data_IF_627117509389
#
_entry.id   IF_627117509389
#
_cell.length_a   1.000
_cell.length_b   1.000
_cell.length_c   1.000
_cell.angle_alpha   90.00
_cell.angle_beta   90.00
_cell.angle_gamma   90.00
#
_symmetry.space_group_name_H-M   'P 1'
#
loop_
_entity.id
_entity.type
_entity.pdbx_description
1 polymer ?
#
# COMPACT_ATOMS: atom_id res chain seq x y z
N UNK A 1 -67.55 8.91 -38.86
CA UNK A 1 -67.29 8.25 -38.37
C UNK A 1 -65.65 8.83 -38.43
N UNK A 2 -64.96 9.00 -37.79
CA UNK A 2 -63.84 9.17 -37.04
C UNK A 2 -63.06 8.24 -36.08
N UNK A 3 -62.02 7.58 -36.68
CA UNK A 3 -61.27 6.40 -35.68
C UNK A 3 -60.31 7.09 -35.50
N UNK A 4 -60.25 7.23 -33.95
CA UNK A 4 -59.31 7.41 -33.14
C UNK A 4 -58.35 6.74 -32.79
N UNK A 5 -56.91 6.72 -33.71
CA UNK A 5 -55.64 6.16 -33.26
C UNK A 5 -54.66 6.15 -31.96
N UNK A 6 -55.22 5.36 -31.14
CA UNK A 6 -54.33 5.88 -29.77
C UNK A 6 -52.67 5.71 -30.51
N UNK A 7 -52.18 6.10 -30.07
CA UNK A 7 -50.70 5.67 -30.18
C UNK A 7 -50.06 5.94 -28.63
N UNK A 8 -50.00 4.60 -27.65
CA UNK A 8 -49.10 4.11 -26.67
C UNK A 8 -47.63 4.89 -27.33
N UNK A 9 -47.32 5.82 -26.42
CA UNK A 9 -45.81 5.97 -26.58
C UNK A 9 -44.97 5.24 -25.38
N UNK A 10 -44.65 3.96 -25.68
CA UNK A 10 -43.91 3.34 -24.60
C UNK A 10 -42.34 4.04 -24.27
N UNK A 11 -42.51 4.72 -23.47
CA UNK A 11 -41.10 5.38 -23.06
C UNK A 11 -40.29 3.94 -22.00
N UNK A 12 -39.09 4.09 -22.76
CA UNK A 12 -38.17 3.30 -22.88
C UNK A 12 -37.28 4.51 -21.61
N UNK A 13 -37.57 4.02 -20.36
CA UNK A 13 -36.00 4.71 -19.51
C UNK A 13 -35.03 3.99 -19.46
N UNK A 14 -33.95 4.41 -20.55
CA UNK A 14 -33.11 3.75 -20.34
C UNK A 14 -32.45 4.55 -19.21
N UNK A 15 -32.04 2.96 -17.80
CA UNK A 15 -31.00 3.78 -16.92
C UNK A 15 -29.31 3.53 -17.72
N UNK A 16 -29.62 4.28 -17.39
CA UNK A 16 -27.83 4.34 -17.87
C UNK A 16 -26.86 4.29 -16.28
N UNK A 17 -26.61 3.10 -16.17
CA UNK A 17 -25.70 2.66 -15.02
C UNK A 17 -24.51 3.42 -15.51
N UNK A 18 -24.29 4.35 -15.16
CA UNK A 18 -23.10 5.01 -15.33
C UNK A 18 -22.20 3.98 -14.35
N UNK A 19 -21.27 3.06 -14.85
CA UNK A 19 -20.13 2.62 -13.58
C UNK A 19 -19.20 3.99 -13.95
N UNK A 20 -19.27 4.22 -12.53
CA UNK A 20 -18.18 5.06 -11.96
C UNK A 20 -16.78 4.59 -12.47
N UNK A 21 -16.13 4.01 -13.04
CA UNK A 21 -14.94 3.50 -13.59
C UNK A 21 -14.09 5.35 -12.47
N UNK A 22 -13.90 4.64 -11.76
CA UNK A 22 -12.72 5.21 -10.64
C UNK A 22 -11.86 5.84 -11.81
N UNK A 23 -11.42 7.09 -12.16
CA UNK A 23 -11.35 7.37 -13.26
C UNK A 23 -9.46 7.52 -12.94
N UNK A 24 -8.60 6.40 -13.74
CA UNK A 24 -7.34 5.94 -13.74
C UNK A 24 -6.76 7.43 -13.42
N UNK A 25 -5.74 7.96 -12.62
CA UNK A 25 -4.89 9.02 -13.05
C UNK A 25 -3.78 9.10 -13.62
N UNK A 26 -3.53 8.90 -15.19
CA UNK A 26 -2.32 8.45 -15.51
C UNK A 26 -1.31 9.90 -15.24
N UNK A 27 -0.57 10.15 -13.59
CA UNK A 27 0.10 11.02 -13.12
C UNK A 27 0.67 10.14 -12.42
N UNK A 28 1.63 10.89 -12.41
CA UNK A 28 3.24 10.18 -11.74
C UNK A 28 2.81 10.85 -10.65
N UNK A 29 3.34 9.96 -9.20
CA UNK A 29 2.85 9.88 -7.78
C UNK A 29 3.99 9.22 -7.15
N UNK A 30 4.19 10.39 -6.16
CA UNK A 30 5.67 10.88 -5.70
C UNK A 30 5.34 10.57 -4.05
N UNK A 31 4.64 10.66 -3.41
CA UNK A 31 4.66 10.60 -1.80
C UNK A 31 2.95 10.14 -1.67
N UNK A 32 2.66 9.25 -0.48
CA UNK A 32 1.57 8.42 -0.10
C UNK A 32 1.71 8.72 1.65
N UNK A 33 0.62 9.06 2.06
CA UNK A 33 0.64 9.09 3.59
C UNK A 33 -0.20 8.56 4.41
N UNK A 34 -0.99 7.52 4.69
CA UNK A 34 -2.12 7.42 5.73
C UNK A 34 -2.55 8.65 7.06
N UNK A 35 -3.60 8.99 7.18
CA UNK A 35 -4.18 9.87 8.13
C UNK A 35 -4.57 8.96 8.82
N UNK A 36 -5.53 7.68 8.98
CA UNK A 36 -5.92 6.80 9.12
C UNK A 36 -6.49 5.70 8.88
N UNK A 37 -6.85 4.69 9.36
CA UNK A 37 -6.80 3.24 8.28
C UNK A 37 -7.77 3.33 7.05
N UNK A 38 -8.48 4.42 6.84
CA UNK A 38 -9.52 4.43 5.96
C UNK A 38 -8.89 5.76 4.90
N UNK A 39 -8.36 6.64 5.64
CA UNK A 39 -8.04 8.40 5.06
C UNK A 39 -6.48 8.52 4.41
N UNK A 40 -6.75 8.58 3.46
CA UNK A 40 -5.14 8.13 1.93
C UNK A 40 -5.23 9.48 1.64
N UNK A 41 -3.67 10.24 1.58
CA UNK A 41 -3.77 11.07 0.82
C UNK A 41 -2.25 11.13 -0.30
N UNK A 42 -2.38 11.40 -1.00
CA UNK A 42 -1.54 11.28 -2.29
C UNK A 42 -1.21 12.38 -3.05
N UNK A 43 0.54 12.78 -3.42
CA UNK A 43 0.60 13.91 -3.57
C UNK A 43 1.60 13.21 -5.03
N UNK A 44 1.49 14.14 -6.53
CA UNK A 44 2.00 14.11 -7.66
C UNK A 44 2.08 14.98 -8.62
N UNK A 45 2.36 14.52 -10.17
CA UNK A 45 2.67 15.66 -10.92
C UNK A 45 1.38 16.55 -10.88
N UNK A 46 1.97 18.13 -12.08
CA UNK A 46 0.47 18.89 -12.18
C UNK A 46 -0.12 19.57 -10.93
N UNK A 47 0.68 19.58 -9.95
CA UNK A 47 -0.27 19.86 -8.36
C UNK A 47 -0.92 18.56 -7.89
N UNK A 48 -1.06 17.65 -8.30
CA UNK A 48 -1.42 16.47 -7.78
C UNK A 48 -2.01 16.41 -6.32
N UNK A 49 -3.56 16.79 -5.53
CA UNK A 49 -3.34 15.84 -4.29
C UNK A 49 -4.63 15.08 -4.74
N UNK A 50 -4.83 13.86 -4.23
CA UNK A 50 -5.83 12.75 -3.75
C UNK A 50 -6.19 12.78 -2.72
N UNK A 51 -7.53 12.26 -2.33
CA UNK A 51 -7.72 12.01 -0.75
C UNK A 51 -8.56 10.71 -1.13
N UNK A 52 -8.45 9.93 -0.86
CA UNK A 52 -9.17 8.51 -0.30
C UNK A 52 -9.96 9.14 0.92
N UNK A 53 -11.15 8.54 1.56
CA UNK A 53 -11.82 8.36 3.00
C UNK A 53 -12.29 6.97 2.92
N UNK A 54 -11.78 5.74 2.24
CA UNK A 54 -12.23 4.53 1.96
C UNK A 54 -11.42 3.50 1.35
N UNK A 55 -10.26 4.19 2.11
CA UNK A 55 -9.67 3.16 1.61
C UNK A 55 -8.76 2.88 0.07
N UNK A 56 -8.98 3.89 -0.81
CA UNK A 56 -8.60 3.82 -2.64
C UNK A 56 -9.55 3.09 -2.77
N UNK A 57 -10.68 2.92 -2.60
CA UNK A 57 -11.99 2.32 -3.41
C UNK A 57 -12.56 3.48 -4.38
N UNK A 58 -12.49 5.02 -3.69
CA UNK A 58 -12.55 6.20 -4.60
C UNK A 58 -11.68 7.33 -4.27
N UNK A 59 -11.40 7.70 -5.08
CA UNK A 59 -10.60 9.21 -4.75
C UNK A 59 -10.99 10.22 -5.53
N UNK A 60 -10.68 11.64 -4.82
CA UNK A 60 -11.04 13.10 -5.02
C UNK A 60 -10.00 13.95 -5.08
N UNK A 61 -9.51 14.25 -6.13
CA UNK A 61 -8.68 15.57 -6.41
C UNK A 61 -9.17 16.61 -5.88
N UNK A 62 -8.52 16.60 -5.02
CA UNK A 62 -8.51 18.51 -4.13
C UNK A 62 -8.04 19.28 -5.11
N UNK A 63 -8.58 20.43 -4.78
CA UNK A 63 -7.62 22.04 -5.58
C UNK A 63 -6.67 22.67 -4.68
N UNK A 64 -5.40 22.44 -5.47
CA UNK A 64 -4.78 23.30 -5.13
C UNK A 64 -3.75 24.32 -5.27
N UNK A 65 -4.45 24.54 -6.68
CA UNK A 65 -4.31 26.30 -7.21
C UNK A 65 -2.77 26.46 -7.54
N UNK A 66 -2.25 24.94 -7.67
CA UNK A 66 -0.43 25.04 -8.63
C UNK A 66 -0.49 23.74 -9.22
N UNK A 67 0.28 23.90 -10.50
CA UNK A 67 0.82 23.06 -11.40
C UNK A 67 2.16 22.28 -11.08
N UNK A 68 3.19 22.90 -10.28
CA UNK A 68 4.10 21.95 -9.45
C UNK A 68 3.98 21.12 -9.24
N UNK A 69 5.02 20.03 -9.90
CA UNK A 69 5.00 18.33 -8.84
C UNK A 69 5.09 18.39 -7.80
N UNK A 70 4.77 18.02 -6.89
CA UNK A 70 4.79 17.77 -5.46
C UNK A 70 5.43 16.84 -5.48
N UNK A 71 6.52 16.39 -4.63
CA UNK A 71 7.78 15.17 -4.44
C UNK A 71 7.25 15.06 -3.00
N UNK A 72 7.27 15.41 -1.78
CA UNK A 72 7.34 15.10 -0.52
C UNK A 72 5.88 15.79 -0.13
N UNK A 73 5.35 14.63 1.13
CA UNK A 73 3.85 15.39 2.04
C UNK A 73 4.38 14.57 3.15
N UNK A 74 3.99 15.11 4.16
CA UNK A 74 3.89 14.39 5.37
C UNK A 74 2.21 15.16 6.12
N UNK A 75 1.50 14.08 6.84
CA UNK A 75 0.43 14.75 7.57
C UNK A 75 0.23 13.97 9.48
N UNK A 76 0.11 15.06 10.15
CA UNK A 76 0.44 15.09 11.23
C UNK A 76 -0.78 15.64 12.27
N UNK A 77 -0.96 15.41 13.28
CA UNK A 77 -2.37 15.99 13.70
C UNK A 77 -2.92 16.81 13.79
N UNK A 78 -3.65 16.82 11.94
CA UNK A 78 -4.72 17.64 11.51
C UNK A 78 -3.95 18.26 10.45
N UNK A 79 -3.03 18.71 10.18
CA UNK A 79 -1.70 19.49 9.58
C UNK A 79 -1.13 18.72 8.59
N UNK A 80 -1.51 18.92 7.26
CA UNK A 80 -0.70 18.25 5.89
C UNK A 80 0.10 19.68 5.26
N UNK A 81 1.11 18.89 5.05
CA UNK A 81 1.90 19.99 4.38
C UNK A 81 2.52 18.95 2.62
N UNK A 82 2.47 19.51 1.86
CA UNK A 82 3.26 19.02 0.45
C UNK A 82 4.21 20.07 -0.14
N UNK A 83 5.38 19.50 -0.52
CA UNK A 83 6.40 20.38 -1.02
C UNK A 83 6.98 20.07 -2.51
N UNK A 84 7.83 20.72 -3.32
CA UNK A 84 7.77 20.13 -4.95
C UNK A 84 8.73 21.28 -5.56
N UNK A 85 8.49 21.35 -6.48
CA UNK A 85 9.05 22.30 -7.88
C UNK A 85 9.23 23.64 -7.49
N UNK A 86 9.92 24.23 -7.60
CA UNK A 86 10.45 25.59 -7.30
C UNK A 86 10.13 26.54 -6.04
N UNK A 87 10.25 25.40 -5.17
CA UNK A 87 10.14 25.82 -3.30
C UNK A 87 8.34 26.08 -3.28
N UNK A 88 7.57 25.34 -3.97
CA UNK A 88 6.37 25.62 -3.50
C UNK A 88 6.16 24.40 -2.27
N UNK A 89 5.52 25.07 -1.51
CA UNK A 89 4.84 24.43 -0.41
C UNK A 89 3.44 24.59 0.04
N UNK A 90 2.58 23.90 0.36
CA UNK A 90 1.13 23.54 0.37
C UNK A 90 0.77 23.27 1.85
N UNK A 91 0.29 24.25 2.75
CA UNK A 91 -0.07 23.85 3.95
C UNK A 91 -1.97 23.57 3.85
N UNK A 92 -2.14 22.57 4.54
CA UNK A 92 -3.76 22.24 5.01
C UNK A 92 -3.73 22.59 6.55
N UNK A 93 -4.79 22.68 6.96
CA UNK A 93 -5.49 22.38 8.55
C UNK A 93 -6.67 21.58 9.06
N UNK A 94 -7.49 21.31 7.90
CA UNK A 94 -8.56 20.35 7.31
C UNK A 94 -8.11 18.82 6.85
N UNK A 95 -7.12 18.28 7.11
CA UNK A 95 -6.69 17.26 6.90
C UNK A 95 -6.73 16.79 5.34
N UNK A 96 -5.86 17.79 4.86
CA UNK A 96 -5.88 17.91 2.96
C UNK A 96 -7.23 18.45 2.36
N UNK A 97 -8.35 18.70 3.12
CA UNK A 97 -9.61 19.08 2.09
C UNK A 97 -9.23 20.47 1.43
N UNK A 98 -8.63 21.14 2.16
CA UNK A 98 -8.28 22.54 1.69
C UNK A 98 -6.65 23.09 1.91
N UNK A 99 -6.22 23.56 0.46
CA UNK A 99 -4.75 24.01 0.62
C UNK A 99 -4.20 25.25 0.53
N UNK A 100 -3.61 26.04 1.16
CA UNK A 100 -3.53 27.50 1.23
C UNK A 100 -1.77 27.05 0.60
N UNK A 101 -1.51 28.09 -0.28
CA UNK A 101 -0.17 28.13 -0.82
C UNK A 101 0.79 29.05 0.31
N UNK A 102 1.79 28.58 0.69
CA UNK A 102 3.01 29.19 1.58
C UNK A 102 3.66 29.66 0.87
N UNK A 103 4.41 31.62 1.51
CA UNK A 103 5.22 32.09 0.40
C UNK A 103 6.07 31.37 0.03
N UNK A 104 6.33 31.22 -1.22
CA UNK A 104 7.92 30.43 -1.35
C UNK A 104 9.15 31.35 -0.66
N UNK A 105 10.03 30.40 0.00
CA UNK A 105 11.46 30.55 0.59
C UNK A 105 12.39 30.33 0.20
N UNK A 106 12.23 29.83 -1.03
CA UNK A 106 13.54 29.24 -2.05
C UNK A 106 13.21 28.96 -3.50
N UNK A 107 13.44 29.39 -4.55
CA UNK A 107 13.17 28.78 -5.94
C UNK A 107 13.61 27.04 -5.91
N UNK A 108 14.58 26.69 -5.18
CA UNK A 108 15.22 24.97 -5.13
C UNK A 108 14.32 23.92 -5.17
N UNK A 109 13.85 23.32 -5.73
CA UNK A 109 13.36 22.16 -6.05
C UNK A 109 13.23 21.77 -4.67
N UNK A 110 12.15 21.14 -3.74
CA UNK A 110 11.86 20.57 -2.38
C UNK A 110 11.59 19.45 -2.76
N UNK A 111 12.17 18.55 -2.35
CA UNK A 111 11.96 17.30 -2.47
C UNK A 111 11.52 16.23 -1.29
N UNK A 112 11.46 16.30 0.59
CA UNK A 112 10.59 16.11 1.24
C UNK A 112 10.15 17.10 2.32
N UNK A 113 9.30 16.53 3.04
CA UNK A 113 8.81 17.14 4.52
C UNK A 113 8.54 16.17 5.34
N UNK A 114 8.81 16.56 6.34
CA UNK A 114 8.37 15.46 7.59
C UNK A 114 7.87 16.65 8.55
N UNK A 115 6.78 16.39 9.07
CA UNK A 115 6.39 16.99 10.68
C UNK A 115 5.98 16.34 11.82
N UNK A 116 6.36 16.66 12.61
CA UNK A 116 6.24 16.28 14.23
C UNK A 116 5.99 17.19 15.32
N UNK A 117 4.20 17.24 15.61
CA UNK A 117 3.71 17.91 16.26
C UNK A 117 3.44 19.17 15.50
N UNK A 118 4.34 20.64 15.73
CA UNK A 118 4.41 21.76 15.20
C UNK A 118 5.41 22.13 14.60
N UNK A 119 6.41 21.23 14.76
CA UNK A 119 7.80 21.37 14.08
C UNK A 119 7.82 20.13 12.80
N UNK A 120 8.11 21.35 11.46
CA UNK A 120 8.28 20.74 10.54
C UNK A 120 9.96 21.04 9.54
N UNK A 121 10.48 20.15 8.77
CA UNK A 121 11.61 20.82 7.85
C UNK A 121 11.17 20.06 6.47
N UNK A 122 11.56 21.19 5.87
CA UNK A 122 11.59 20.31 4.20
C UNK A 122 13.32 20.68 3.84
N UNK A 123 13.33 19.22 3.13
CA UNK A 123 14.98 19.29 2.68
C UNK A 123 14.59 19.73 0.75
N UNK A 124 15.81 19.86 0.12
CA UNK A 124 15.99 19.67 -1.21
C UNK A 124 16.88 19.64 -2.38
N UNK A 125 17.02 19.91 -3.40
CA UNK A 125 17.82 20.42 -4.37
C UNK A 125 18.94 21.22 -3.87
N UNK A 126 20.09 21.33 -4.05
CA UNK A 126 21.46 22.25 -3.83
C UNK A 126 21.84 22.18 -1.79
N UNK A 127 20.94 21.28 -1.31
CA UNK A 127 21.50 21.57 0.07
C UNK A 127 20.48 21.98 0.74
N UNK A 128 18.87 22.68 0.21
CA UNK A 128 18.09 23.40 1.08
C UNK A 128 17.31 22.57 2.23
N UNK A 129 17.45 23.18 3.23
CA UNK A 129 16.86 23.15 4.60
C UNK A 129 16.19 23.96 5.15
N UNK A 130 15.19 24.13 5.33
CA UNK A 130 14.14 24.83 6.32
C UNK A 130 13.60 24.50 7.50
N UNK A 131 13.16 25.43 8.21
CA UNK A 131 12.43 24.61 9.58
C UNK A 131 10.89 25.24 10.10
N UNK A 132 10.39 25.14 10.38
CA UNK A 132 9.32 25.73 11.21
C UNK A 132 8.98 25.13 12.83
N UNK A 133 8.20 25.81 13.30
CA UNK A 133 7.80 25.75 14.98
C UNK A 133 6.50 26.03 14.94
N UNK A 134 5.98 26.37 14.58
CA UNK A 134 4.22 26.55 13.64
C UNK A 134 3.47 25.76 13.10
N UNK A 135 3.86 24.10 12.58
CA UNK A 135 3.09 23.42 11.43
C UNK A 135 3.25 24.12 10.18
N UNK A 136 4.28 24.66 9.68
CA UNK A 136 4.73 24.87 7.93
C UNK A 136 3.64 26.44 8.27
N UNK A 137 3.39 26.86 8.87
CA UNK A 137 3.07 28.64 8.67
C UNK A 137 4.35 29.38 8.34
N UNK A 138 5.69 29.16 8.83
CA UNK A 138 6.40 29.85 8.59
C UNK A 138 7.93 29.33 8.90
N UNK A 139 8.82 29.84 8.20
CA UNK A 139 10.16 28.83 7.76
C UNK A 139 11.15 29.62 7.36
N UNK A 140 12.27 28.78 8.29
CA UNK A 140 13.50 29.53 8.84
C UNK A 140 14.54 28.85 8.50
N UNK A 141 15.57 29.14 7.85
CA UNK A 141 17.00 27.95 6.59
C UNK A 141 17.78 28.14 8.01
N UNK A 142 17.82 26.72 7.81
CA UNK A 142 18.99 25.85 8.67
C UNK A 142 20.52 26.71 8.45
N UNK A 143 21.35 25.94 9.73
CA UNK A 143 22.70 26.79 9.59
C UNK A 143 23.16 26.02 9.25
N UNK A 144 22.96 24.49 8.50
CA UNK A 144 23.30 23.62 7.95
C UNK A 144 23.73 23.80 6.14
N UNK A 145 25.09 23.72 5.97
CA UNK A 145 25.07 24.33 4.60
C UNK A 145 25.84 22.93 3.65
N UNK A 146 25.11 22.31 3.08
CA UNK A 146 26.10 21.71 1.61
C UNK A 146 25.10 22.31 0.38
N UNK A 147 25.88 21.67 -1.01
CA UNK A 147 25.59 21.67 -2.44
C UNK A 147 24.75 20.41 -2.79
N UNK A 148 24.89 19.28 -2.02
CA UNK A 148 24.51 17.79 -2.70
C UNK A 148 22.70 18.33 -2.39
N UNK A 149 22.20 17.28 -2.95
CA UNK A 149 20.86 17.49 -3.17
C UNK A 149 20.48 16.21 -2.13
N UNK A 150 19.58 16.59 -0.93
CA UNK A 150 19.10 16.09 -0.13
C UNK A 150 17.58 15.59 -0.54
N UNK A 151 17.57 14.31 -0.52
CA UNK A 151 16.35 13.77 -1.08
C UNK A 151 15.02 12.98 -0.15
N UNK A 152 15.25 12.92 1.29
CA UNK A 152 14.63 12.12 2.21
C UNK A 152 14.81 12.78 3.60
N UNK A 153 13.82 13.09 4.60
CA UNK A 153 13.63 13.60 5.86
C UNK A 153 12.57 12.33 6.44
N UNK A 154 13.08 12.17 7.58
CA UNK A 154 12.79 11.18 9.07
C UNK A 154 12.61 12.13 10.24
N UNK A 155 11.86 12.50 10.98
CA UNK A 155 11.50 12.97 12.06
C UNK A 155 11.10 11.77 13.26
N UNK A 156 11.94 11.40 14.06
CA UNK A 156 11.41 9.80 14.83
C UNK A 156 11.05 10.47 16.64
N UNK A 157 11.17 12.25 16.83
CA UNK A 157 10.65 12.97 17.64
C UNK A 157 10.36 14.68 17.13
N UNK A 158 9.81 15.69 17.89
CA UNK A 158 10.15 16.94 17.96
C UNK A 158 11.09 17.44 17.85
N UNK A 159 12.62 17.11 18.30
CA UNK A 159 14.06 17.39 18.39
C UNK A 159 15.08 17.01 17.45
N UNK A 160 14.67 15.45 17.18
CA UNK A 160 15.56 14.13 16.75
C UNK A 160 14.85 13.75 14.81
N UNK A 161 15.86 14.04 14.01
CA UNK A 161 15.08 14.01 13.08
C UNK A 161 16.76 13.05 12.05
N UNK A 162 16.64 13.66 11.13
CA UNK A 162 17.61 12.65 10.01
C UNK A 162 17.60 13.16 8.48
N UNK A 163 18.21 13.06 7.45
CA UNK A 163 18.14 13.36 6.12
C UNK A 163 19.37 12.93 5.51
N UNK A 164 18.61 12.57 4.31
CA UNK A 164 19.73 11.33 3.63
C UNK A 164 20.07 12.00 2.04
N UNK A 165 19.95 11.90 1.22
CA UNK A 165 21.13 12.66 -0.36
C UNK A 165 21.79 11.90 -0.76
N UNK A 166 22.65 12.88 -1.85
CA UNK A 166 23.28 12.55 -2.59
C UNK A 166 24.68 12.15 -2.10
N UNK A 167 25.71 11.68 -2.36
CA UNK A 167 26.85 11.42 -2.37
C UNK A 167 27.23 10.86 -1.17
N UNK A 168 26.18 10.31 -0.72
CA UNK A 168 26.09 9.40 0.42
C UNK A 168 26.49 10.27 2.18
N UNK A 169 25.21 11.33 1.33
CA UNK A 169 25.08 12.61 2.72
C UNK A 169 24.20 11.78 3.77
N UNK A 170 24.73 11.91 4.86
CA UNK A 170 23.05 11.44 5.88
C UNK A 170 23.72 12.35 6.91
N UNK A 171 22.81 13.11 7.37
CA UNK A 171 22.61 14.38 8.55
C UNK A 171 21.70 14.00 9.20
N UNK A 172 21.93 14.67 10.61
CA UNK A 172 21.34 14.88 12.10
C UNK A 172 21.22 15.78 12.78
N UNK A 173 19.74 16.14 13.13
CA UNK A 173 19.50 17.16 14.30
C UNK A 173 18.93 16.26 14.93
N UNK A 174 19.37 17.75 16.40
CA UNK A 174 18.67 16.86 17.81
C UNK A 174 18.30 18.38 18.30
N UNK A 175 17.95 19.13 17.46
CA UNK A 175 17.13 20.49 17.45
C UNK A 175 15.47 20.81 16.97
N UNK A 176 15.22 19.40 16.31
CA UNK A 176 14.10 20.16 15.69
C UNK A 176 14.85 20.52 14.01
N UNK A 177 15.62 20.42 13.50
CA UNK A 177 16.35 20.79 12.22
C UNK A 177 16.76 22.28 12.13
N UNK A 178 17.25 22.90 13.03
CA UNK A 178 17.46 24.03 13.21
C UNK A 178 19.19 24.08 12.81
N UNK A 179 20.19 23.32 13.34
CA UNK A 179 21.23 22.68 13.30
C UNK A 179 21.35 20.91 12.57
N UNK A 180 22.50 20.96 12.25
CA UNK A 180 22.73 19.40 11.84
C UNK A 180 23.96 18.67 11.57
N UNK A 181 24.31 17.40 12.00
CA UNK A 181 25.52 16.87 12.17
C UNK A 181 25.35 15.96 11.08
N UNK A 182 26.63 16.11 10.12
CA UNK A 182 27.12 15.10 8.96
C UNK A 182 27.11 13.73 9.85
N UNK A 183 26.64 12.73 9.52
CA UNK A 183 26.96 10.95 9.76
C UNK A 183 28.45 10.58 9.28
N UNK A 184 28.87 9.97 9.90
CA UNK A 184 29.94 9.27 9.36
C UNK A 184 29.38 7.93 8.50
N UNK A 185 29.39 8.38 7.18
CA UNK A 185 29.10 7.58 6.09
C UNK A 185 30.27 7.14 5.11
N UNK A 186 30.54 6.13 5.08
CA UNK A 186 32.01 5.38 4.14
C UNK A 186 31.29 5.45 2.47
N UNK A 187 30.29 5.89 2.19
CA UNK A 187 29.64 5.77 1.13
C UNK A 187 29.59 6.93 -0.08
N UNK A 188 30.33 7.60 -0.18
CA UNK A 188 30.97 9.04 -0.53
C UNK A 188 30.36 8.79 -2.26
N UNK A 189 29.76 7.73 -3.00
CA UNK A 189 29.69 7.74 -4.48
C UNK A 189 28.05 7.09 -4.59
N UNK A 190 27.51 6.96 -3.05
CA UNK A 190 26.19 6.44 -3.23
C UNK A 190 24.81 7.78 -3.10
N UNK A 191 24.04 7.36 -3.60
CA UNK A 191 22.96 8.02 -3.54
C UNK A 191 22.26 7.56 -3.33
N UNK A 192 21.52 7.97 -2.39
CA UNK A 192 20.32 7.74 -1.00
C UNK A 192 19.27 8.11 -1.35
N UNK A 193 17.45 7.56 -1.39
CA UNK A 193 16.64 8.24 -2.26
C UNK A 193 15.81 8.10 -1.09
N UNK A 194 15.60 7.61 -0.16
CA UNK A 194 14.94 7.16 1.18
C UNK A 194 15.82 6.95 2.26
N UNK A 195 15.30 7.62 3.36
CA UNK A 195 15.56 7.20 4.82
C UNK A 195 14.14 7.21 5.78
N UNK A 196 14.56 5.91 6.64
CA UNK A 196 13.84 5.49 7.81
C UNK A 196 14.45 5.56 9.10
N UNK A 197 13.85 5.62 9.69
CA UNK A 197 14.43 6.05 11.30
C UNK A 197 13.52 5.39 12.57
N UNK A 198 13.76 4.10 12.77
CA UNK A 198 12.90 3.43 13.80
C UNK A 198 13.00 4.05 14.89
N UNK A 199 13.79 4.60 15.28
CA UNK A 199 14.58 5.49 16.62
C UNK A 199 16.36 6.25 16.63
N UNK A 200 16.59 6.00 17.28
CA UNK A 200 18.10 7.36 17.65
C UNK A 200 18.98 6.19 16.97
N UNK A 201 18.73 4.80 16.87
CA UNK A 201 19.98 4.40 16.54
C UNK A 201 19.79 3.25 15.24
N UNK A 202 17.95 3.05 15.03
CA UNK A 202 18.10 2.24 14.42
C UNK A 202 17.43 2.76 13.13
N UNK A 203 18.17 2.89 12.07
CA UNK A 203 18.58 3.65 10.38
C UNK A 203 18.58 2.88 9.58
N UNK A 204 17.67 3.19 8.47
CA UNK A 204 17.89 2.65 7.13
C UNK A 204 17.89 3.42 5.89
N UNK A 205 19.02 3.17 5.11
CA UNK A 205 18.67 4.16 4.15
C UNK A 205 18.99 3.63 3.35
N UNK A 206 18.29 3.57 1.76
CA UNK A 206 18.14 3.08 0.56
C UNK A 206 18.93 4.17 -0.59
N UNK A 207 18.53 3.66 -1.98
CA UNK A 207 18.99 4.82 -2.76
C UNK A 207 19.22 3.50 -3.90
N UNK A 208 20.13 4.08 -4.73
CA UNK A 208 20.74 3.41 -6.31
C UNK A 208 21.33 2.63 -6.39
N UNK A 209 20.92 2.12 -7.46
CA UNK A 209 21.46 0.15 -7.95
C UNK A 209 21.05 -0.38 -6.78
N UNK A 210 20.33 -0.79 -5.85
CA UNK A 210 19.68 -1.40 -5.25
C UNK A 210 20.14 -1.18 -3.50
N UNK A 211 20.70 -0.38 -3.26
CA UNK A 211 21.55 0.48 -2.18
C UNK A 211 21.10 -0.07 -1.26
N UNK A 212 21.06 -0.81 0.00
CA UNK A 212 20.37 -0.35 1.79
C UNK A 212 21.34 -0.63 2.43
N UNK A 213 21.52 0.04 3.11
CA UNK A 213 22.55 0.36 4.34
C UNK A 213 21.46 0.37 5.54
N UNK A 214 22.23 0.18 6.91
CA UNK A 214 21.54 -0.18 8.13
C UNK A 214 22.73 0.58 9.00
N UNK A 215 22.41 1.32 10.37
CA UNK A 215 23.09 1.57 11.33
C UNK A 215 22.27 0.67 12.16
N UNK A 216 22.71 0.80 13.91
CA UNK A 216 22.19 0.50 15.01
C UNK A 216 22.84 0.81 16.26
N UNK A 217 23.46 2.04 15.87
CA UNK A 217 24.30 2.77 16.65
C UNK A 217 24.51 4.18 16.40
N UNK A 218 23.36 4.48 16.06
CA UNK A 218 22.91 5.85 15.52
C UNK A 218 23.83 6.69 14.21
N UNK A 219 23.96 5.89 13.37
CA UNK A 219 24.71 6.14 12.31
C UNK A 219 26.44 6.48 12.59
N UNK A 220 26.79 5.39 13.71
CA UNK A 220 28.75 5.38 13.62
C UNK A 220 29.05 4.16 13.15
N UNK A 221 28.62 3.25 12.37
CA UNK A 221 28.81 2.07 11.79
C UNK A 221 27.44 1.56 10.55
N UNK A 222 27.92 1.46 9.70
CA UNK A 222 26.96 1.06 8.62
C UNK A 222 27.15 -0.13 8.37
N UNK A 223 26.01 -1.02 8.22
CA UNK A 223 26.29 -2.68 7.38
C UNK A 223 25.17 -2.43 6.22
N UNK A 224 25.39 -3.73 5.25
CA UNK A 224 24.60 -3.97 4.07
C UNK A 224 24.14 -5.20 4.37
N UNK A 225 22.83 -5.76 3.58
CA UNK A 225 22.27 -6.76 3.66
C UNK A 225 23.12 -8.26 3.37
N UNK A 226 22.90 -9.24 4.04
CA UNK A 226 23.29 -10.31 4.14
C UNK A 226 22.35 -10.97 2.60
N UNK A 227 23.00 -11.49 1.61
CA UNK A 227 22.22 -12.29 0.62
C UNK A 227 22.53 -11.23 -1.39
N UNK A 228 21.32 -11.31 -1.69
CA UNK A 228 20.95 -10.81 -2.89
C UNK A 228 21.47 -9.31 -3.77
N UNK A 229 22.44 -8.63 -4.46
CA UNK A 229 21.94 -7.50 -4.60
C UNK A 229 20.98 -7.64 -5.48
N UNK A 230 20.10 -5.93 -5.66
CA UNK A 230 19.27 -5.78 -6.40
C UNK A 230 20.05 -4.75 -7.05
N UNK A 231 19.97 -4.88 -9.07
CA UNK A 231 20.06 -3.60 -9.77
C UNK A 231 19.35 -2.41 -9.98
N UNK A 232 18.06 -2.34 -9.50
CA UNK A 232 17.06 -1.71 -9.71
C UNK A 232 17.21 -0.57 -8.62
N UNK A 233 16.79 0.66 -8.54
CA UNK A 233 16.82 1.82 -7.84
C UNK A 233 15.57 1.83 -6.76
N UNK A 234 16.32 1.66 -5.75
CA UNK A 234 14.88 2.15 -4.42
C UNK A 234 14.57 3.14 -4.16
N UNK A 235 13.67 3.12 -4.27
CA UNK A 235 12.45 4.85 -4.10
C UNK A 235 12.36 5.22 -2.98
N UNK A 236 11.50 3.93 -1.70
CA UNK A 236 11.18 4.81 -0.35
C UNK A 236 11.48 2.95 0.23
N UNK A 237 11.74 3.61 1.70
CA UNK A 237 11.54 2.27 2.71
C UNK A 237 10.72 2.73 3.84
N UNK A 238 10.08 2.07 4.56
CA UNK A 238 9.46 1.81 5.76
C UNK A 238 9.10 0.84 6.65
N UNK A 239 9.74 1.06 7.69
CA UNK A 239 9.70 0.18 8.83
C UNK A 239 8.34 0.49 9.96
N UNK A 240 7.68 -0.58 10.05
CA UNK A 240 6.51 -0.18 11.07
C UNK A 240 6.98 -1.47 12.59
N UNK A 241 7.86 -1.63 12.67
CA UNK A 241 8.54 -1.94 14.43
C UNK A 241 10.05 -2.65 14.03
N UNK A 242 10.71 -2.98 15.01
CA UNK A 242 12.16 -3.26 14.89
C UNK A 242 12.51 -4.27 13.84
N UNK A 243 11.83 -5.12 13.26
CA UNK A 243 12.57 -6.35 12.91
C UNK A 243 11.53 -6.35 11.51
N UNK A 244 10.45 -5.30 11.15
CA UNK A 244 9.80 -6.08 9.66
C UNK A 244 9.42 -4.40 9.36
N UNK A 245 10.15 -4.31 7.81
CA UNK A 245 10.04 -3.01 7.28
C UNK A 245 9.57 -3.67 5.29
N UNK A 246 9.66 -2.96 4.98
CA UNK A 246 9.42 -2.78 3.31
C UNK A 246 9.96 -1.88 1.97
N UNK A 247 10.57 -1.81 1.10
CA UNK A 247 11.31 -1.25 0.65
C UNK A 247 10.71 -1.14 -0.84
N UNK A 248 10.53 -0.22 -1.79
CA UNK A 248 10.03 0.17 -2.71
C UNK A 248 10.92 0.50 -4.23
N UNK A 249 10.51 0.36 -5.13
CA UNK A 249 11.32 0.68 -6.39
C UNK A 249 11.12 0.54 -7.76
N UNK A 250 11.93 0.69 -8.47
CA UNK A 250 12.41 0.50 -9.76
C UNK A 250 11.49 -1.03 -10.35
N UNK A 251 10.46 -1.20 -11.46
CA UNK A 251 10.33 -2.38 -12.06
C UNK A 251 9.31 -2.93 -11.46
N UNK A 252 8.65 -2.81 -10.76
CA UNK A 252 8.03 -3.37 -9.83
C UNK A 252 8.45 -3.79 -8.45
N UNK A 253 9.81 -3.40 -8.41
CA UNK A 253 10.47 -4.00 -6.63
C UNK A 253 9.69 -3.48 -5.68
N UNK A 254 9.64 -5.10 -4.78
CA UNK A 254 9.20 -4.59 -3.15
C UNK A 254 9.48 -5.16 -3.01
N UNK A 255 10.31 -5.10 -2.00
CA UNK A 255 11.61 -5.99 -0.94
C UNK A 255 10.57 -6.16 0.78
N UNK A 256 11.11 -7.13 1.34
CA UNK A 256 10.55 -6.92 2.80
C UNK A 256 11.81 -7.74 3.15
N UNK A 257 11.74 -7.20 4.66
CA UNK A 257 12.63 -7.71 5.83
C UNK A 257 11.35 -7.72 7.16
N UNK A 258 12.21 -9.00 8.36
CA UNK A 258 11.53 -9.83 8.80
C UNK A 258 12.60 -9.79 10.12
N UNK A 259 13.84 -9.20 9.88
CA UNK A 259 14.77 -9.78 10.77
C UNK A 259 15.81 -7.94 10.72
N UNK A 260 15.06 -6.97 10.33
CA UNK A 260 15.62 -6.11 11.36
C UNK A 260 16.37 -5.04 9.67
N UNK A 261 16.04 -5.80 8.57
CA UNK A 261 17.43 -4.98 7.28
C UNK A 261 18.33 -5.94 7.26
N UNK A 262 18.86 -6.92 7.99
CA UNK A 262 19.91 -8.22 7.50
C UNK A 262 19.42 -9.03 6.63
N UNK A 263 18.62 -8.87 6.18
CA UNK A 263 18.05 -9.55 5.26
C UNK A 263 16.80 -9.80 4.22
N UNK A 264 16.83 -9.13 3.08
CA UNK A 264 15.70 -8.97 2.34
C UNK A 264 14.93 -9.63 1.16
N UNK A 265 13.67 -9.46 1.19
CA UNK A 265 13.37 -10.57 0.45
C UNK A 265 12.20 -10.08 -0.55
N UNK A 266 12.54 -10.32 -2.02
CA UNK A 266 11.04 -10.37 -2.69
C UNK A 266 9.22 -10.33 -2.23
N UNK A 267 8.75 -9.34 -2.46
CA UNK A 267 7.30 -9.77 -2.05
C UNK A 267 6.85 -10.18 -3.23
N UNK A 268 5.51 -11.09 -3.03
CA UNK A 268 4.43 -11.30 -4.13
C UNK A 268 3.77 -10.05 -4.66
N UNK A 269 4.37 -9.10 -5.84
CA UNK A 269 2.85 -8.43 -6.47
C UNK A 269 1.95 -9.19 -7.50
N UNK A 270 1.25 -8.23 -7.71
CA UNK A 270 0.02 -8.19 -8.72
C UNK A 270 0.48 -8.64 -9.82
N UNK A 271 0.29 -9.29 -10.69
CA UNK A 271 0.36 -9.52 -12.27
C UNK A 271 0.47 -8.47 -12.96
N UNK A 272 1.35 -8.01 -13.73
CA UNK A 272 1.71 -6.17 -14.16
C UNK A 272 2.24 -5.38 -13.99
N UNK A 273 2.26 -5.90 -12.71
CA UNK A 273 3.19 -4.70 -11.28
C UNK A 273 4.26 -4.77 -11.57
N UNK A 274 4.96 -5.01 -12.28
CA UNK A 274 6.62 -5.18 -13.08
C UNK A 274 6.70 -4.25 -14.10
N UNK A 275 5.73 -3.63 -14.37
CA UNK A 275 5.86 -2.81 -15.60
C UNK A 275 5.73 -1.47 -14.93
N UNK A 276 5.71 -1.28 -13.32
CA UNK A 276 5.52 0.07 -13.11
C UNK A 276 7.08 0.08 -12.23
N UNK A 277 7.34 1.91 -12.13
CA UNK A 277 8.54 2.28 -10.86
C UNK A 277 7.27 3.22 -9.85
N UNK A 278 7.73 1.70 -8.28
CA UNK A 278 7.07 2.54 -7.40
C UNK A 278 8.13 3.73 -6.75
N UNK A 279 7.22 4.62 -6.07
CA UNK A 279 8.08 6.49 -5.67
C UNK A 279 7.86 5.85 -4.67
N UNK A 280 6.93 5.75 -3.85
CA UNK A 280 6.21 5.27 -2.32
C UNK A 280 5.99 4.55 -2.04
N UNK A 281 6.25 4.45 -0.63
CA UNK A 281 5.42 3.15 0.34
C UNK A 281 4.77 4.34 1.43
N UNK A 282 3.85 3.97 2.19
CA UNK A 282 3.32 3.86 3.95
C UNK A 282 2.05 2.96 4.49
N UNK A 283 2.56 2.92 5.48
CA UNK A 283 1.81 1.72 6.23
C UNK A 283 0.91 2.81 7.48
N UNK A 284 -0.28 2.23 7.81
CA UNK A 284 -1.23 2.48 8.56
C UNK A 284 -0.64 1.96 10.09
N UNK A 285 -0.95 0.41 9.83
CA UNK A 285 -0.16 -0.34 10.58
C UNK A 285 0.72 -1.37 10.17
N UNK A 286 0.83 -2.62 11.07
CA UNK A 286 1.82 -4.12 10.97
C UNK A 286 1.22 -4.86 9.32
N UNK A 287 -0.18 -4.20 8.88
CA UNK A 287 -0.86 -5.13 8.03
C UNK A 287 -0.80 -4.11 6.48
N UNK A 288 -1.86 -2.82 6.70
CA UNK A 288 -2.34 -2.38 6.06
C UNK A 288 -1.41 -1.11 5.56
N UNK A 289 -0.88 -1.40 4.29
CA UNK A 289 -0.06 -0.65 3.49
C UNK A 289 -0.69 -0.29 1.88
N UNK A 290 0.06 0.90 1.41
CA UNK A 290 -0.23 0.86 0.02
C UNK A 290 0.96 1.64 -0.54
N UNK A 291 1.45 0.99 -2.47
CA UNK A 291 2.58 1.70 -2.22
C UNK A 291 2.41 2.76 -3.73
N UNK A 292 2.47 3.92 -4.28
CA UNK A 292 2.35 4.51 -5.23
C UNK A 292 3.54 4.48 -6.29
N UNK A 293 2.95 4.92 -7.39
CA UNK A 293 4.21 4.89 -8.70
C UNK A 293 3.44 5.99 -10.17
N UNK A 294 4.39 5.61 -10.73
CA UNK A 294 4.43 6.23 -12.29
C UNK A 294 2.89 6.09 -12.72
N UNK A 295 2.73 6.43 -13.92
CA UNK A 295 1.52 6.32 -14.67
C UNK A 295 -0.07 6.13 -13.56
N UNK A 296 0.21 6.59 -12.54
CA UNK A 296 -1.18 6.51 -11.40
C UNK A 296 -1.01 4.95 -11.18
N UNK A 297 -0.30 4.24 -10.62
CA UNK A 297 -0.14 2.75 -10.06
C UNK A 297 -0.12 2.76 -9.02
N UNK A 298 -0.77 1.83 -8.55
CA UNK A 298 -1.20 1.81 -7.12
C UNK A 298 -1.26 -0.04 -6.66
N UNK A 299 -0.62 -0.34 -5.52
CA UNK A 299 -0.98 -1.55 -5.11
C UNK A 299 -0.95 -1.34 -3.33
N UNK A 300 -1.95 -2.55 -2.94
CA UNK A 300 -2.37 -2.11 -1.64
C UNK A 300 -1.37 -3.99 -1.17
N UNK A 301 -1.56 -3.66 0.52
CA UNK A 301 -1.28 -4.84 1.56
C UNK A 301 -1.90 -5.09 2.29
N UNK A 302 -2.74 -6.18 3.05
CA UNK A 302 -3.41 -6.33 4.12
C UNK A 302 -2.61 -6.82 5.18
N UNK A 303 -0.99 -8.04 4.47
CA UNK A 303 -0.59 -8.74 4.95
C UNK A 303 1.03 -8.54 5.78
N UNK A 304 0.73 -6.83 5.74
CA UNK A 304 2.00 -6.55 6.45
C UNK A 304 3.38 -6.41 5.15
N UNK A 305 2.79 -6.36 3.46
CA UNK A 305 3.70 -6.04 2.59
C UNK A 305 4.18 -7.43 1.99
N UNK A 306 3.90 -8.54 2.63
CA UNK A 306 3.66 -9.94 1.90
C UNK A 306 3.00 -10.16 0.13
N UNK A 307 2.34 -9.96 0.75
CA UNK A 307 1.48 -9.63 -1.13
C UNK A 307 0.82 -8.20 -1.23
N UNK A 308 0.69 -8.06 -2.49
CA UNK A 308 0.20 -6.56 -3.19
C UNK A 308 -0.32 -6.92 -3.99
N UNK A 309 -1.84 -6.74 -4.15
CA UNK A 309 -2.74 -6.11 -5.14
C UNK A 309 -3.22 -5.22 -5.65
N UNK A 310 -3.51 -4.62 -6.89
CA UNK A 310 -3.99 -3.43 -7.49
C UNK A 310 -5.16 -3.34 -7.18
N UNK A 311 -5.97 -3.77 -6.60
CA UNK A 311 -7.60 -3.82 -5.74
C UNK A 311 -7.56 -2.91 -4.26
N UNK A 312 -8.11 -2.34 -4.37
CA UNK A 312 -8.04 -1.52 -2.82
C UNK A 312 -9.22 -2.45 -2.16
N UNK A 313 -8.24 -2.46 -0.68
CA UNK A 313 -9.07 -3.48 -0.16
C UNK A 313 -10.27 -2.99 0.99
N UNK A 314 -11.30 -3.84 0.88
CA UNK A 314 -12.45 -3.41 1.82
C UNK A 314 -12.38 -3.11 3.36
N UNK A 315 -11.32 -2.50 3.80
CA UNK A 315 -10.94 -2.60 5.17
C UNK A 315 -12.78 -2.23 6.21
N UNK A 316 -13.39 -2.12 5.68
CA UNK A 316 -14.45 -1.72 6.15
C UNK A 316 -14.89 -3.31 7.22
N UNK A 317 -15.12 -4.22 6.25
CA UNK A 317 -15.00 -5.95 6.58
C UNK A 317 -13.86 -6.20 7.29
N UNK A 318 -12.29 -5.79 7.58
CA UNK A 318 -11.30 -6.28 8.00
C UNK A 318 -11.61 -5.90 9.47
N UNK A 319 -11.80 -4.59 9.74
CA UNK A 319 -12.19 -3.54 11.38
C UNK A 319 -13.19 -4.15 11.46
N UNK A 320 -14.08 -4.45 10.97
CA UNK A 320 -15.80 -4.87 11.68
C UNK A 320 -15.47 -6.72 12.49
N UNK A 321 -14.22 -6.96 12.14
CA UNK A 321 -14.12 -8.21 12.45
C UNK A 321 -14.69 -9.26 11.37
N UNK A 322 -15.11 -8.37 10.30
CA UNK A 322 -15.45 -9.65 9.77
C UNK A 322 -14.39 -9.63 8.30
N UNK A 323 -13.68 -10.63 9.25
CA UNK A 323 -12.35 -11.38 8.61
C UNK A 323 -13.08 -11.13 6.93
N UNK A 324 -12.08 -10.35 5.81
CA UNK A 324 -12.63 -11.58 4.17
C UNK A 324 -12.42 -12.94 4.62
N UNK A 325 -13.48 -13.60 4.84
CA UNK A 325 -13.06 -15.06 5.10
C UNK A 325 -13.15 -15.26 3.44
N UNK A 326 -12.25 -15.68 3.01
CA UNK A 326 -11.95 -15.98 1.68
C UNK A 326 -12.58 -17.21 1.93
N UNK A 327 -13.13 -17.67 0.23
CA UNK A 327 -14.05 -18.71 0.20
C UNK A 327 -13.33 -20.03 0.82
N UNK A 328 -13.44 -20.58 1.84
CA UNK A 328 -12.89 -21.99 2.27
C UNK A 328 -13.68 -23.17 2.13
N UNK A 329 -12.91 -24.31 1.98
CA UNK A 329 -13.48 -25.00 2.13
C UNK A 329 -13.05 -26.06 3.09
N UNK A 330 -13.32 -26.71 4.13
CA UNK A 330 -12.81 -27.39 5.13
C UNK A 330 -13.00 -28.53 4.97
N UNK A 331 -11.86 -29.12 5.60
CA UNK A 331 -12.07 -30.83 5.34
C UNK A 331 -13.16 -31.70 6.02
N UNK A 332 -13.35 -32.69 5.37
CA UNK A 332 -15.06 -33.02 5.65
C UNK A 332 -14.44 -33.64 7.43
N UNK A 333 -15.79 -34.07 8.20
CA UNK A 333 -15.38 -34.90 9.17
C UNK A 333 -16.85 -35.46 9.05
N UNK A 334 -16.37 -37.12 9.83
CA UNK A 334 -15.25 -37.29 9.84
C UNK A 334 -14.33 -37.85 8.56
N UNK A 335 -13.20 -37.73 8.82
CA UNK A 335 -12.42 -38.09 7.92
C UNK A 335 -11.14 -38.94 8.16
N UNK A 336 -10.33 -40.27 7.92
CA UNK A 336 -11.91 -40.89 7.58
C UNK A 336 -13.20 -41.40 7.91
N UNK A 337 -14.14 -41.54 6.64
CA UNK A 337 -15.62 -41.66 6.87
C UNK A 337 -16.24 -43.19 6.53
N UNK A 338 -17.47 -43.30 7.40
CA UNK A 338 -17.93 -44.80 7.09
C UNK A 338 -19.56 -44.52 7.12
N UNK A 339 -20.29 -44.45 6.58
CA UNK A 339 -20.62 -44.16 4.96
C UNK A 339 -21.00 -42.86 4.83
N UNK A 340 -20.95 -41.81 6.05
CA UNK A 340 -21.16 -40.78 6.07
C UNK A 340 -20.53 -39.62 6.17
N UNK A 341 -20.24 -38.69 5.84
CA UNK A 341 -19.59 -37.27 6.21
C UNK A 341 -20.00 -36.04 5.97
N UNK A 342 -19.65 -35.02 6.50
CA UNK A 342 -19.98 -33.95 6.52
C UNK A 342 -18.77 -32.79 5.95
N UNK A 343 -19.15 -32.36 4.68
CA UNK A 343 -18.58 -31.05 4.17
C UNK A 343 -18.63 -29.66 4.99
N UNK A 344 -17.90 -28.98 5.33
CA UNK A 344 -18.13 -27.78 5.30
C UNK A 344 -17.62 -26.50 4.50
N UNK A 345 -18.08 -25.80 3.99
CA UNK A 345 -17.39 -24.18 3.45
C UNK A 345 -17.98 -22.91 3.98
N UNK A 346 -17.40 -21.89 3.70
CA UNK A 346 -17.27 -21.00 4.00
C UNK A 346 -17.86 -19.72 2.47
N UNK A 347 -18.57 -18.74 2.71
CA UNK A 347 -18.69 -17.78 1.61
C UNK A 347 -18.65 -16.37 2.06
N UNK A 348 -17.74 -15.99 1.25
CA UNK A 348 -18.11 -14.05 1.84
C UNK A 348 -18.66 -13.47 1.56
N UNK A 349 -19.28 -13.60 0.43
CA UNK A 349 -20.37 -13.28 -0.21
C UNK A 349 -21.02 -14.14 -0.75
N UNK A 350 -22.54 -13.75 -1.15
CA UNK A 350 -23.67 -14.77 -1.74
C UNK A 350 -23.23 -15.00 -3.45
N UNK A 351 -23.50 -16.13 -3.77
CA UNK A 351 -22.68 -16.60 -5.02
C UNK A 351 -23.46 -17.76 -5.33
N UNK A 352 -23.13 -17.94 -6.83
CA UNK A 352 -23.69 -19.44 -7.48
C UNK A 352 -22.70 -20.45 -7.07
N UNK A 353 -22.82 -21.51 -6.01
CA UNK A 353 -21.71 -22.55 -5.70
C UNK A 353 -22.71 -23.89 -6.16
N UNK A 354 -21.09 -24.93 -6.67
CA UNK A 354 -21.30 -26.13 -7.10
C UNK A 354 -20.37 -27.20 -6.10
N UNK A 355 -21.02 -27.82 -5.54
CA UNK A 355 -20.15 -28.76 -4.67
C UNK A 355 -20.34 -30.24 -5.21
N UNK A 356 -19.59 -31.05 -5.49
CA UNK A 356 -19.37 -32.30 -6.08
C UNK A 356 -18.23 -33.40 -5.79
N UNK A 357 -18.51 -34.76 -6.04
CA UNK A 357 -17.49 -35.55 -5.76
C UNK A 357 -17.13 -36.27 -6.80
N UNK A 358 -15.91 -36.53 -6.49
CA UNK A 358 -14.83 -37.42 -7.74
C UNK A 358 -14.35 -38.50 -7.21
N UNK A 359 -14.15 -39.34 -8.21
CA UNK A 359 -12.95 -40.49 -7.59
C UNK A 359 -11.65 -40.27 -8.03
N UNK A 360 -10.75 -41.17 -8.15
CA UNK A 360 -9.44 -41.06 -8.49
C UNK A 360 -9.23 -40.58 -9.81
N UNK A 361 -10.06 -41.23 -10.64
CA UNK A 361 -10.10 -40.86 -12.26
C UNK A 361 -10.57 -39.81 -12.82
N UNK A 362 -11.23 -38.60 -11.67
CA UNK A 362 -11.65 -37.57 -11.92
C UNK A 362 -13.06 -37.57 -12.61
N UNK A 363 -13.76 -38.84 -12.41
CA UNK A 363 -15.30 -39.09 -12.49
C UNK A 363 -16.13 -38.49 -12.05
N UNK A 364 -16.96 -38.04 -12.07
CA UNK A 364 -17.82 -37.29 -11.11
C UNK A 364 -18.53 -38.57 -10.27
N UNK A 365 -18.78 -39.00 -9.25
CA UNK A 365 -19.85 -39.76 -7.87
C UNK A 365 -20.79 -39.25 -7.40
N UNK A 366 -20.84 -37.82 -7.40
CA UNK A 366 -22.10 -37.08 -6.63
C UNK A 366 -22.25 -36.06 -6.93
N UNK A 367 -23.26 -35.30 -7.18
CA UNK A 367 -23.68 -33.83 -6.82
C UNK A 367 -24.33 -33.52 -5.25
N UNK A 368 -23.23 -32.67 -4.68
CA UNK A 368 -23.91 -32.94 -2.96
C UNK A 368 -25.33 -31.37 -3.29
N UNK A 369 -24.54 -30.10 -4.11
CA UNK A 369 -25.34 -28.89 -4.02
C UNK A 369 -24.98 -28.29 -5.32
N UNK A 370 -25.97 -27.15 -5.87
CA UNK A 370 -25.44 -26.69 -7.00
C UNK A 370 -26.93 -25.71 -7.03
N UNK A 371 -26.69 -24.26 -6.86
CA UNK A 371 -27.36 -23.14 -6.94
C UNK A 371 -27.14 -21.99 -5.97
N UNK A 372 -27.63 -20.98 -6.00
CA UNK A 372 -26.96 -19.57 -5.18
C UNK A 372 -27.43 -20.15 -3.78
N UNK A 373 -26.32 -19.23 -2.85
CA UNK A 373 -26.25 -18.88 -1.68
C UNK A 373 -25.82 -18.27 -1.07
N UNK A 374 -26.27 -17.57 0.07
CA UNK A 374 -25.96 -16.49 0.79
C UNK A 374 -24.54 -16.40 1.23
N UNK A 375 -23.87 -15.10 1.90
CA UNK A 375 -23.07 -15.09 2.46
C UNK A 375 -22.97 -16.10 3.76
N UNK A 376 -21.77 -16.38 4.55
CA UNK A 376 -22.00 -17.41 5.84
C UNK A 376 -21.26 -18.75 5.40
N UNK A 377 -21.09 -19.69 6.75
CA UNK A 377 -21.29 -21.22 6.88
C UNK A 377 -21.89 -21.61 6.35
N UNK A 378 -21.64 -23.06 5.07
CA UNK A 378 -22.95 -23.98 4.82
C UNK A 378 -22.48 -25.22 5.07
N UNK A 379 -23.03 -26.32 5.07
CA UNK A 379 -22.82 -27.66 5.25
C UNK A 379 -23.36 -28.33 4.32
N UNK A 380 -22.85 -29.45 3.59
CA UNK A 380 -23.57 -30.70 2.85
C UNK A 380 -23.41 -32.25 3.59
N UNK A 381 -23.93 -32.87 3.63
CA UNK A 381 -23.87 -34.58 3.58
C UNK A 381 -23.92 -34.91 2.75
N UNK A 382 -22.72 -35.82 2.97
CA UNK A 382 -21.91 -36.62 1.60
C UNK A 382 -22.30 -38.07 2.14
N UNK A 383 -23.44 -39.21 1.98
CA UNK A 383 -23.13 -40.27 1.85
C UNK A 383 -23.12 -41.26 0.90
N UNK A 384 -21.88 -42.12 1.09
CA UNK A 384 -21.05 -43.05 0.01
C UNK A 384 -21.22 -44.27 0.36
N UNK A 385 -22.66 -44.95 0.49
CA UNK A 385 -23.07 -46.12 1.20
C UNK A 385 -22.87 -46.81 -0.47
N UNK A 386 -23.30 -46.69 -1.55
CA UNK A 386 -22.92 -47.14 -2.59
C UNK A 386 -21.57 -47.33 -3.49
N UNK A 387 -20.61 -46.57 -2.81
CA UNK A 387 -19.37 -46.64 -3.54
C UNK A 387 -18.19 -47.07 -2.74
N UNK A 388 -17.35 -48.08 -3.58
CA UNK A 388 -16.40 -48.38 -2.32
C UNK A 388 -15.20 -47.92 -1.68
N UNK A 389 -14.94 -48.41 -0.72
CA UNK A 389 -13.65 -48.09 -0.15
C UNK A 389 -12.38 -47.50 -0.85
N UNK A 390 -11.99 -46.16 -0.52
CA UNK A 390 -10.99 -45.64 -1.43
C UNK A 390 -10.96 -44.16 -1.21
N UNK A 391 -10.13 -43.39 -1.91
CA UNK A 391 -9.67 -42.12 -1.88
C UNK A 391 -11.08 -41.27 -3.18
N UNK A 392 -11.05 -40.47 -2.47
CA UNK A 392 -12.25 -39.68 -3.38
C UNK A 392 -11.78 -37.67 -3.18
N UNK A 393 -11.87 -37.31 -4.26
CA UNK A 393 -11.92 -35.72 -3.74
C UNK A 393 -13.01 -34.80 -4.06
N UNK A 394 -13.47 -33.95 -3.27
CA UNK A 394 -14.67 -33.23 -3.26
C UNK A 394 -14.44 -31.88 -4.24
N UNK A 395 -14.98 -31.39 -4.69
CA UNK A 395 -14.71 -29.73 -5.26
C UNK A 395 -16.02 -29.01 -4.80
N UNK A 396 -15.48 -27.38 -4.49
CA UNK A 396 -16.31 -26.17 -4.42
C UNK A 396 -16.08 -25.92 -5.72
N UNK A 397 -17.08 -25.26 -6.35
CA UNK A 397 -17.26 -24.11 -7.34
C UNK A 397 -17.88 -23.13 -6.75
N UNK A 398 -17.41 -21.79 -6.49
CA UNK A 398 -17.98 -20.43 -5.91
C UNK A 398 -17.55 -19.49 -7.46
N UNK A 399 -19.24 -19.41 -8.13
CA UNK A 399 -19.35 -17.98 -9.45
C UNK A 399 -20.19 -16.97 -8.58
N UNK A 400 -18.97 -15.83 -9.39
CA UNK A 400 -20.08 -14.08 -8.83
C UNK A 400 -19.56 -13.75 -9.91
N UNK A 401 -20.55 -13.34 -10.85
CA UNK A 401 -20.22 -12.60 -12.22
C UNK A 401 -19.43 -12.81 -12.96
N UNK A 402 -18.19 -12.99 -13.78
CA UNK A 402 -17.09 -13.57 -14.30
C UNK A 402 -16.11 -14.25 -14.00
N UNK A 403 -16.18 -14.22 -12.55
CA UNK A 403 -15.55 -14.59 -11.26
C UNK A 403 -15.31 -16.37 -11.41
N UNK A 404 -14.86 -16.88 -10.97
CA UNK A 404 -15.07 -18.53 -10.80
C UNK A 404 -13.64 -18.93 -9.78
N UNK A 405 -14.20 -19.35 -8.62
CA UNK A 405 -13.27 -19.40 -7.83
C UNK A 405 -13.50 -21.26 -7.48
N UNK A 406 -12.21 -22.22 -8.00
CA UNK A 406 -12.60 -23.50 -7.39
C UNK A 406 -11.70 -23.87 -6.18
N UNK A 407 -12.00 -24.45 -5.17
CA UNK A 407 -11.15 -25.24 -4.29
C UNK A 407 -11.77 -27.27 -4.55
N UNK A 408 -10.75 -27.81 -3.52
CA UNK A 408 -10.58 -28.86 -3.55
C UNK A 408 -10.08 -29.99 -2.75
N UNK A 409 -10.59 -30.50 -2.35
CA UNK A 409 -10.12 -31.39 -0.92
C UNK A 409 -10.00 -32.90 -0.96
N UNK A 410 -9.15 -33.75 -0.85
CA UNK A 410 -9.37 -35.29 -0.37
C UNK A 410 -9.67 -35.73 1.36
N UNK A 411 -10.98 -36.67 0.71
CA UNK A 411 -11.32 -37.61 1.74
C UNK A 411 -10.96 -39.24 1.52
N UNK A 412 -11.45 -39.71 2.87
CA UNK A 412 -11.20 -41.19 2.47
C UNK A 412 -11.86 -41.94 3.06
N UNK A 413 -13.09 -42.77 2.40
CA UNK A 413 -14.10 -43.66 2.71
C UNK A 413 -13.47 -45.53 3.08
N UNK A 414 -13.65 -45.73 4.48
CA UNK A 414 -13.73 -47.10 4.99
C UNK A 414 -14.91 -47.52 5.50
N UNK A 415 -15.14 -48.84 4.29
CA UNK A 415 -16.09 -49.51 5.12
C UNK A 415 -15.47 -50.77 6.17
#
# INVERSE_FOLDING_TARGET
MLKSTLTTAIFIIMLAVTTLFSQQIDLNQYSVKFENPTTISIVGENGLVMRTTNNGMDWTEQNTNVTNVLFGASIKDGISLAVGENGVILRSVDFGNTWDIILTITFNRLNDVDIYGTNAVVCGDSGAIFYSVNGGQNWTASSYTTTNRLNDIKFISSTIGFIAGGLGEVIKTTDGGMTWVQLNTSFANQNFNAIEAIDENNICVVGDAGTIFMSNDGGNTWFGPNGLMYENNINDVVFFNETTGVATGENGLILRTEDGGYSWQPSEIAPGAEEYDFHAVSFYDDNIGISVGNEGSELYTVDGGITWTNEAPNLIAIFTGSKQKGISLMQNYPNPFNPSTVINYELPYSANVSVRVYDITGKEVASLFNGYQTEGTHSVQFNASNLSSGVYFYRLNVVNGSNSITKVNKMILTK
#
